data_IF_172610784948
#
_entry.id   IF_172610784948
#
_cell.length_a   1.000
_cell.length_b   1.000
_cell.length_c   1.000
_cell.angle_alpha   90.00
_cell.angle_beta   90.00
_cell.angle_gamma   90.00
#
_symmetry.space_group_name_H-M   'P 1'
#
loop_
_entity.id
_entity.type
_entity.pdbx_description
1 polymer ?
#
# COMPACT_ATOMS: atom_id res chain seq x y z
N UNK A 1 -38.07 -5.63 -62.72
CA UNK A 1 -38.34 -4.90 -61.22
C UNK A 1 -37.75 -3.28 -60.63
N UNK A 2 -38.69 -2.89 -60.41
CA UNK A 2 -38.83 -1.88 -59.68
C UNK A 2 -38.55 -1.25 -58.24
N UNK A 3 -37.86 -0.87 -57.58
CA UNK A 3 -38.48 -0.55 -56.10
C UNK A 3 -38.79 0.75 -55.67
N UNK A 4 -39.63 0.55 -55.57
CA UNK A 4 -39.87 2.52 -54.82
C UNK A 4 -40.08 2.23 -53.37
N UNK A 5 -39.31 3.22 -52.75
CA UNK A 5 -38.98 3.48 -51.46
C UNK A 5 -40.50 4.66 -50.96
N UNK A 6 -41.47 3.99 -50.68
CA UNK A 6 -42.71 4.95 -49.78
C UNK A 6 -42.48 4.66 -48.24
N UNK A 7 -42.10 5.44 -47.50
CA UNK A 7 -42.21 5.34 -45.98
C UNK A 7 -41.61 4.66 -45.10
N UNK A 8 -39.89 4.47 -45.33
CA UNK A 8 -39.52 4.15 -43.86
C UNK A 8 -39.41 2.30 -43.53
N UNK A 9 -40.16 1.26 -44.47
CA UNK A 9 -40.27 0.25 -43.88
C UNK A 9 -39.95 -0.38 -45.13
N UNK A 10 -38.64 -1.68 -45.20
CA UNK A 10 -38.80 -2.51 -45.64
C UNK A 10 -39.61 -3.87 -45.86
N UNK A 11 -40.74 -3.97 -47.38
CA UNK A 11 -41.21 -4.93 -47.38
C UNK A 11 -41.13 -6.02 -48.28
N UNK A 12 -41.19 -7.30 -48.09
CA UNK A 12 -40.96 -8.55 -48.66
C UNK A 12 -42.22 -8.62 -49.77
N UNK A 13 -41.74 -9.11 -50.80
CA UNK A 13 -42.73 -9.01 -51.79
C UNK A 13 -42.70 -10.87 -52.28
N UNK A 14 -43.49 -11.59 -52.10
CA UNK A 14 -43.39 -13.19 -52.84
C UNK A 14 -45.15 -13.57 -53.83
N UNK A 15 -44.54 -13.72 -54.71
CA UNK A 15 -45.32 -14.08 -55.73
C UNK A 15 -45.66 -15.84 -55.83
N UNK A 16 -47.00 -16.30 -55.40
CA UNK A 16 -47.48 -17.46 -55.45
C UNK A 16 -48.81 -17.75 -56.27
N UNK A 17 -48.83 -18.95 -56.98
CA UNK A 17 -49.77 -19.11 -58.08
C UNK A 17 -50.52 -17.36 -58.20
N UNK A 18 -49.63 -16.31 -58.63
CA UNK A 18 -49.81 -15.44 -59.63
C UNK A 18 -50.68 -14.44 -59.08
N UNK A 19 -50.81 -14.74 -57.35
CA UNK A 19 -51.23 -13.75 -56.26
C UNK A 19 -50.12 -13.13 -55.84
N UNK A 20 -50.05 -11.71 -55.23
CA UNK A 20 -48.97 -11.00 -54.94
C UNK A 20 -49.52 -10.68 -53.25
N UNK A 21 -48.17 -10.94 -52.36
CA UNK A 21 -48.57 -10.84 -50.86
C UNK A 21 -47.48 -10.12 -50.44
N UNK A 22 -48.06 -8.80 -49.04
CA UNK A 22 -46.39 -8.31 -48.47
C UNK A 22 -46.47 -8.48 -47.58
N UNK A 23 -45.21 -8.81 -46.29
CA UNK A 23 -45.04 -8.84 -45.01
C UNK A 23 -43.76 -7.79 -45.23
N UNK A 24 -44.17 -7.29 -43.54
CA UNK A 24 -43.07 -5.87 -43.15
C UNK A 24 -42.15 -6.85 -42.32
N UNK A 25 -40.59 -5.88 -42.74
CA UNK A 25 -39.35 -6.52 -41.50
C UNK A 25 -39.36 -5.31 -40.80
N UNK A 26 -39.40 -5.47 -39.11
CA UNK A 26 -39.10 -4.19 -38.38
C UNK A 26 -37.84 -4.82 -37.45
N UNK A 27 -36.58 -3.63 -37.24
CA UNK A 27 -36.56 -3.50 -36.14
C UNK A 27 -35.25 -2.51 -36.15
N UNK A 28 -35.48 -1.36 -35.43
CA UNK A 28 -34.30 0.14 -34.61
C UNK A 28 -32.91 -0.42 -35.03
N UNK A 29 -32.16 0.66 -35.49
CA UNK A 29 -31.02 1.38 -34.92
C UNK A 29 -31.09 2.85 -35.33
N UNK A 30 -30.67 3.47 -34.43
CA UNK A 30 -31.27 4.84 -33.05
C UNK A 30 -29.68 6.23 -33.67
N UNK A 31 -30.63 6.96 -34.26
CA UNK A 31 -30.03 8.57 -33.34
C UNK A 31 -29.03 9.18 -34.68
N UNK A 32 -28.72 11.20 -34.75
CA UNK A 32 -29.45 11.45 -35.94
C UNK A 32 -28.46 12.20 -36.43
N UNK A 33 -27.78 12.39 -37.81
CA UNK A 33 -27.26 13.34 -38.09
C UNK A 33 -28.29 14.85 -38.52
N UNK A 34 -28.12 15.63 -37.64
CA UNK A 34 -28.80 17.05 -38.35
C UNK A 34 -28.04 17.33 -39.51
N UNK A 35 -28.66 17.73 -40.93
CA UNK A 35 -28.31 18.48 -41.62
C UNK A 35 -29.19 19.72 -42.05
N UNK A 36 -29.21 21.01 -42.09
CA UNK A 36 -29.23 22.13 -42.01
C UNK A 36 -30.37 22.72 -43.50
N UNK A 37 -31.47 22.50 -43.57
CA UNK A 37 -32.27 23.23 -44.71
C UNK A 37 -32.08 24.50 -45.25
N UNK A 38 -31.00 24.81 -45.76
CA UNK A 38 -31.17 26.35 -46.27
C UNK A 38 -30.74 26.48 -47.55
N UNK A 39 -31.42 26.39 -48.52
CA UNK A 39 -31.75 27.05 -49.67
C UNK A 39 -32.83 26.36 -50.54
N UNK A 40 -33.63 27.00 -50.90
CA UNK A 40 -34.74 26.69 -51.72
C UNK A 40 -34.22 27.07 -52.94
N UNK A 41 -33.88 26.54 -53.98
CA UNK A 41 -34.30 26.25 -55.33
C UNK A 41 -35.40 25.64 -56.01
N UNK A 42 -36.06 26.49 -56.61
CA UNK A 42 -37.42 25.90 -57.27
C UNK A 42 -36.77 25.69 -58.55
N UNK A 43 -36.66 23.87 -58.80
CA UNK A 43 -36.66 23.55 -59.84
C UNK A 43 -38.13 23.39 -61.03
N UNK A 44 -38.51 24.54 -61.47
CA UNK A 44 -39.00 25.04 -62.54
C UNK A 44 -39.69 23.46 -63.67
N UNK A 45 -40.25 23.40 -63.64
CA UNK A 45 -41.01 22.45 -65.05
C UNK A 45 -40.12 21.84 -65.71
N UNK A 46 -40.45 20.51 -65.49
CA UNK A 46 -40.02 19.71 -66.67
C UNK A 46 -41.38 18.69 -67.09
N UNK A 47 -41.84 19.30 -68.01
CA UNK A 47 -43.30 18.36 -68.33
C UNK A 47 -42.75 18.00 -69.28
N UNK A 48 -42.19 16.63 -69.53
CA UNK A 48 -41.64 15.64 -70.62
C UNK A 48 -41.68 14.35 -70.28
N UNK A 49 -42.51 13.34 -69.99
CA UNK A 49 -42.44 12.32 -69.81
C UNK A 49 -41.98 11.08 -70.92
N UNK A 50 -40.37 11.07 -70.42
CA UNK A 50 -39.97 9.53 -71.57
C UNK A 50 -40.40 8.52 -71.18
N UNK A 51 -41.13 7.54 -72.29
CA UNK A 51 -41.72 6.66 -72.56
C UNK A 51 -40.96 5.73 -73.09
N UNK A 52 -40.71 4.07 -73.13
CA UNK A 52 -40.18 3.42 -73.84
C UNK A 52 -41.23 2.35 -74.36
N UNK A 53 -41.28 2.28 -76.09
CA UNK A 53 -41.82 1.46 -76.79
C UNK A 53 -41.20 0.28 -76.95
N UNK A 54 -41.58 -1.10 -76.96
CA UNK A 54 -40.81 -2.27 -77.28
C UNK A 54 -41.70 -3.02 -77.96
N UNK A 55 -41.76 -3.60 -78.92
CA UNK A 55 -42.41 -4.65 -80.05
C UNK A 55 -42.10 -5.92 -79.60
N UNK A 56 -43.00 -6.74 -79.84
CA UNK A 56 -43.12 -7.96 -79.16
C UNK A 56 -42.54 -9.35 -79.77
N UNK A 57 -41.59 -9.12 -80.94
CA UNK A 57 -40.87 -9.81 -81.89
C UNK A 57 -39.10 -9.57 -82.62
N UNK A 58 -38.76 -8.60 -81.19
CA UNK A 58 -36.98 -8.84 -81.55
C UNK A 58 -36.97 -7.45 -80.50
N UNK A 59 -35.74 -8.08 -79.83
CA UNK A 59 -35.39 -6.90 -78.73
C UNK A 59 -34.58 -5.85 -79.44
N UNK A 60 -35.70 -4.62 -79.66
CA UNK A 60 -35.15 -3.56 -80.03
C UNK A 60 -36.16 -2.34 -79.07
N UNK A 61 -35.87 -1.62 -78.30
CA UNK A 61 -36.84 -0.91 -77.48
C UNK A 61 -35.82 1.04 -77.94
N UNK A 62 -36.46 1.73 -78.37
CA UNK A 62 -36.55 2.95 -78.77
C UNK A 62 -36.68 4.11 -77.90
N UNK A 63 -35.77 4.93 -77.07
CA UNK A 63 -36.15 6.14 -75.97
C UNK A 63 -36.57 7.19 -77.22
N UNK A 64 -37.49 8.03 -76.92
CA UNK A 64 -37.79 9.14 -77.59
C UNK A 64 -37.97 10.62 -76.79
N UNK A 65 -37.39 11.63 -77.00
CA UNK A 65 -36.49 12.95 -76.14
C UNK A 65 -35.56 12.84 -75.33
N UNK A 66 -34.54 12.67 -75.52
CA UNK A 66 -33.69 12.77 -74.27
C UNK A 66 -32.19 13.75 -74.16
N UNK A 67 -33.15 14.91 -73.93
CA UNK A 67 -32.26 16.47 -73.97
C UNK A 67 -31.69 16.45 -72.66
N UNK A 68 -31.44 15.76 -71.05
CA UNK A 68 -30.73 16.30 -70.17
C UNK A 68 -29.95 15.23 -69.76
N UNK A 69 -28.42 14.85 -70.53
CA UNK A 69 -27.68 14.54 -69.62
C UNK A 69 -27.14 15.00 -68.17
N UNK A 70 -27.64 14.37 -66.91
CA UNK A 70 -26.97 14.35 -66.02
C UNK A 70 -26.55 13.18 -65.58
N UNK A 71 -25.50 13.09 -65.37
CA UNK A 71 -24.77 11.96 -64.39
C UNK A 71 -24.08 12.27 -62.94
N UNK A 72 -24.83 12.50 -62.37
CA UNK A 72 -24.32 12.69 -60.63
C UNK A 72 -24.03 11.89 -60.08
N UNK A 73 -23.09 11.59 -59.44
CA UNK A 73 -22.29 10.63 -58.52
C UNK A 73 -22.90 10.57 -57.26
N UNK A 74 -23.85 8.99 -57.82
CA UNK A 74 -24.72 8.43 -56.59
C UNK A 74 -23.46 7.47 -55.88
N UNK A 75 -23.31 6.83 -54.87
CA UNK A 75 -22.72 5.50 -53.84
C UNK A 75 -24.70 5.05 -53.86
N UNK A 76 -24.70 4.51 -54.64
CA UNK A 76 -24.92 3.11 -53.83
C UNK A 76 -25.68 2.69 -55.56
N UNK A 77 -25.37 1.11 -55.92
CA UNK A 77 -25.88 0.81 -57.02
C UNK A 77 -27.35 0.80 -58.37
N UNK A 78 -26.95 1.14 -58.92
CA UNK A 78 -27.99 0.52 -59.81
C UNK A 78 -27.57 0.82 -61.51
N UNK A 79 -26.77 -0.37 -62.22
CA UNK A 79 -26.62 -0.37 -63.36
C UNK A 79 -27.42 -0.64 -64.27
N UNK A 80 -28.14 0.14 -65.35
CA UNK A 80 -28.64 -0.29 -66.31
C UNK A 80 -28.06 -0.27 -67.30
N UNK A 81 -27.50 -0.92 -68.24
CA UNK A 81 -27.06 -1.08 -69.48
C UNK A 81 -27.90 -1.18 -70.28
N UNK A 82 -28.18 -0.09 -71.24
CA UNK A 82 -28.60 0.17 -72.23
C UNK A 82 -27.99 0.70 -73.26
N UNK A 83 -27.16 0.31 -74.18
CA UNK A 83 -27.48 0.28 -75.47
C UNK A 83 -25.97 1.33 -76.33
N UNK A 84 -25.20 1.83 -75.57
CA UNK A 84 -24.05 1.75 -75.66
C UNK A 84 -22.85 2.18 -74.74
N UNK A 85 -21.87 0.62 -75.08
CA UNK A 85 -20.91 0.50 -74.41
C UNK A 85 -19.69 1.15 -75.12
N UNK A 86 -19.42 2.30 -74.20
CA UNK A 86 -17.81 2.92 -73.98
C UNK A 86 -17.51 1.92 -72.71
N UNK A 87 -16.22 1.52 -73.55
CA UNK A 87 -15.49 0.64 -72.23
C UNK A 87 -15.08 2.01 -70.91
N UNK A 88 -16.41 1.51 -69.82
CA UNK A 88 -16.03 1.50 -69.12
C UNK A 88 -15.09 1.03 -68.26
N UNK A 89 -13.34 1.37 -68.59
CA UNK A 89 -12.61 0.36 -68.19
C UNK A 89 -12.82 0.17 -66.56
N UNK A 90 -13.57 -1.03 -65.75
CA UNK A 90 -13.25 -1.00 -64.25
C UNK A 90 -12.39 -1.34 -63.76
N UNK A 91 -11.44 -0.83 -63.27
CA UNK A 91 -10.12 -0.98 -62.36
C UNK A 91 -10.49 -1.44 -61.13
N UNK A 92 -10.60 -2.96 -60.92
CA UNK A 92 -10.33 -3.76 -59.89
C UNK A 92 -9.25 -2.97 -58.58
N UNK A 93 -9.56 -2.95 -57.60
CA UNK A 93 -8.93 -2.30 -56.55
C UNK A 93 -7.43 -3.32 -56.44
N UNK A 94 -6.06 -2.74 -56.01
CA UNK A 94 -5.29 -3.56 -55.55
C UNK A 94 -4.44 -2.82 -54.47
N UNK A 95 -3.86 -3.98 -53.80
CA UNK A 95 -3.42 -3.90 -51.90
C UNK A 95 -2.60 -2.70 -52.36
N UNK A 96 -2.05 -1.74 -51.53
CA UNK A 96 -0.83 -1.10 -51.10
C UNK A 96 0.04 -1.75 -50.42
N UNK A 97 1.17 -1.97 -50.48
CA UNK A 97 2.04 -2.47 -50.13
C UNK A 97 1.68 -2.17 -48.18
N UNK A 98 2.46 -3.58 -47.52
CA UNK A 98 1.90 -3.17 -46.15
C UNK A 98 2.89 -1.88 -45.70
N UNK A 99 2.18 -1.24 -44.46
CA UNK A 99 3.04 -0.67 -43.93
C UNK A 99 4.26 -1.12 -42.53
N UNK A 100 5.14 -0.78 -42.29
CA UNK A 100 5.84 -1.38 -41.40
C UNK A 100 5.11 -1.61 -40.31
N UNK A 101 5.78 -2.94 -39.75
CA UNK A 101 5.16 -3.11 -38.45
C UNK A 101 4.89 -2.30 -37.20
N UNK A 102 3.70 -1.70 -36.37
CA UNK A 102 4.19 -0.66 -35.35
C UNK A 102 4.50 -0.87 -33.96
N UNK A 103 4.68 -0.67 -32.93
CA UNK A 103 5.30 -0.84 -32.03
C UNK A 103 4.39 -1.79 -31.32
N UNK A 104 4.83 -2.87 -30.22
CA UNK A 104 4.25 -3.56 -29.59
C UNK A 104 3.38 -2.60 -28.83
N UNK A 105 2.34 -3.00 -28.49
CA UNK A 105 0.70 -2.39 -27.92
C UNK A 105 0.92 -2.52 -25.85
N UNK A 106 2.25 -3.23 -25.69
CA UNK A 106 3.21 -3.41 -24.37
C UNK A 106 4.13 -3.23 -24.01
N UNK A 107 4.68 -2.30 -23.08
CA UNK A 107 5.75 -1.84 -22.77
C UNK A 107 6.70 -3.12 -21.87
N UNK A 108 5.69 -4.60 -21.25
CA UNK A 108 6.26 -5.46 -20.82
C UNK A 108 5.29 -6.52 -20.86
N UNK A 109 5.73 -8.27 -21.09
CA UNK A 109 5.59 -8.91 -21.27
C UNK A 109 4.40 -9.32 -22.87
N UNK A 110 3.52 -10.29 -23.02
CA UNK A 110 3.26 -10.46 -24.36
C UNK A 110 2.17 -9.54 -25.08
N UNK A 111 2.18 -9.48 -26.31
CA UNK A 111 1.68 -8.11 -26.73
C UNK A 111 1.15 -8.54 -27.92
N UNK A 112 0.81 -7.56 -28.82
CA UNK A 112 0.65 -7.95 -30.51
C UNK A 112 1.07 -6.51 -30.75
N UNK A 113 1.38 -6.82 -32.37
CA UNK A 113 1.97 -5.27 -32.81
C UNK A 113 1.18 -5.05 -34.48
N UNK A 114 0.34 -4.07 -35.35
CA UNK A 114 -0.40 -4.03 -35.97
C UNK A 114 0.65 -3.58 -37.40
N UNK A 115 0.07 -4.28 -38.35
CA UNK A 115 0.21 -3.59 -39.86
C UNK A 115 -1.15 -3.35 -40.70
N UNK A 116 -1.05 -2.25 -41.57
CA UNK A 116 -2.27 -2.13 -42.62
C UNK A 116 -1.50 -1.82 -43.78
N UNK A 117 -2.76 -2.08 -44.90
CA UNK A 117 -2.36 -1.78 -46.22
C UNK A 117 -3.63 -1.23 -46.85
N UNK A 118 -3.82 -0.37 -47.86
CA UNK A 118 -5.17 0.63 -48.19
C UNK A 118 -5.40 -0.43 -49.99
N UNK A 119 -6.51 -0.65 -49.69
CA UNK A 119 -7.01 -0.74 -51.04
C UNK A 119 -6.86 0.53 -52.63
N UNK A 120 -5.76 0.70 -52.92
CA UNK A 120 -5.84 2.24 -53.42
C UNK A 120 -4.43 2.04 -54.69
N UNK A 121 -3.85 0.90 -54.72
CA UNK A 121 -2.50 0.50 -55.59
C UNK A 121 -3.06 -0.63 -56.64
N UNK A 122 -4.04 -0.32 -57.48
CA UNK A 122 -5.07 1.19 -58.03
C UNK A 122 -5.94 1.41 -56.87
N UNK A 123 -6.62 2.36 -56.63
CA UNK A 123 -7.94 2.31 -56.33
C UNK A 123 -9.33 1.65 -57.58
N UNK A 124 -10.01 1.43 -56.76
CA UNK A 124 -11.20 0.62 -57.20
C UNK A 124 -12.31 2.15 -58.23
N UNK A 125 -12.35 1.78 -59.48
CA UNK A 125 -13.47 2.67 -60.11
C UNK A 125 -13.81 2.01 -61.13
N UNK A 126 -14.98 3.23 -61.58
CA UNK A 126 -15.77 2.75 -62.51
C UNK A 126 -16.89 0.99 -62.24
N UNK A 127 -17.00 1.17 -61.13
CA UNK A 127 -17.95 -0.49 -60.96
C UNK A 127 -16.68 -1.57 -60.60
N UNK A 128 -15.60 -1.09 -60.66
CA UNK A 128 -14.05 -2.28 -60.12
C UNK A 128 -14.55 -2.93 -58.96
N UNK A 129 -14.35 -4.29 -58.63
CA UNK A 129 -14.22 -5.39 -57.04
C UNK A 129 -13.26 -4.52 -56.54
N UNK A 130 -13.92 -4.39 -55.14
CA UNK A 130 -12.75 -3.83 -53.83
C UNK A 130 -12.09 -4.91 -53.43
N UNK A 131 -10.76 -4.78 -53.01
CA UNK A 131 -9.77 -5.57 -52.50
C UNK A 131 -9.97 -6.94 -52.06
N UNK A 132 -9.42 -7.86 -52.12
CA UNK A 132 -9.99 -9.14 -51.30
C UNK A 132 -9.02 -9.70 -50.24
N UNK A 133 -9.49 -9.93 -48.72
CA UNK A 133 -8.38 -9.76 -48.20
C UNK A 133 -8.14 -9.23 -46.65
N UNK A 134 -7.62 -9.23 -45.83
CA UNK A 134 -7.63 -8.51 -44.59
C UNK A 134 -7.08 -7.12 -44.62
N UNK A 135 -7.24 -5.94 -44.82
CA UNK A 135 -6.55 -4.80 -44.54
C UNK A 135 -5.61 -4.48 -43.20
N UNK A 136 -5.58 -5.31 -42.87
CA UNK A 136 -4.90 -5.75 -41.26
C UNK A 136 -4.72 -7.01 -40.83
N UNK A 137 -2.93 -7.01 -40.28
CA UNK A 137 -2.39 -8.00 -39.59
C UNK A 137 -1.96 -8.11 -38.50
N UNK A 138 -2.01 -8.82 -37.86
CA UNK A 138 -1.52 -8.50 -36.05
C UNK A 138 -0.82 -9.82 -36.24
N UNK A 139 0.35 -9.58 -35.58
CA UNK A 139 1.29 -10.23 -35.24
C UNK A 139 2.08 -10.39 -33.36
N UNK A 140 2.49 -11.62 -32.75
CA UNK A 140 2.70 -11.46 -31.78
C UNK A 140 4.23 -10.49 -31.11
N UNK A 141 4.62 -10.08 -30.07
CA UNK A 141 5.44 -9.52 -29.79
C UNK A 141 5.93 -9.97 -27.74
N UNK A 142 6.94 -10.18 -27.79
CA UNK A 142 7.13 -10.52 -26.34
C UNK A 142 8.72 -9.35 -25.73
N UNK A 143 7.52 -8.67 -24.58
CA UNK A 143 9.00 -7.51 -24.00
C UNK A 143 9.91 -8.50 -22.72
N UNK A 144 10.14 -6.76 -22.18
CA UNK A 144 11.19 -7.99 -20.93
C UNK A 144 9.87 -7.92 -19.64
N UNK A 145 9.83 -9.01 -18.73
CA UNK A 145 8.89 -9.35 -17.82
C UNK A 145 8.64 -8.27 -17.37
N UNK A 146 6.91 -8.16 -16.80
CA UNK A 146 6.45 -7.21 -16.31
C UNK A 146 6.38 -7.41 -14.26
N UNK A 147 6.65 -5.79 -13.72
CA UNK A 147 7.24 -5.59 -12.56
C UNK A 147 5.95 -6.37 -11.86
N UNK A 148 6.37 -6.86 -10.80
CA UNK A 148 5.21 -7.99 -9.99
C UNK A 148 5.43 -6.65 -8.68
N UNK A 149 4.61 -6.34 -8.17
CA UNK A 149 4.14 -5.66 -7.15
C UNK A 149 4.05 -6.42 -5.87
N UNK A 150 5.13 -6.39 -4.70
CA UNK A 150 5.04 -7.41 -3.60
C UNK A 150 3.90 -7.18 -2.77
N UNK A 151 2.71 -7.87 -2.20
CA UNK A 151 1.64 -7.70 -1.35
C UNK A 151 2.26 -8.78 -0.21
N UNK A 152 1.56 -8.41 1.26
CA UNK A 152 1.91 -8.64 2.62
C UNK A 152 1.20 -9.78 2.20
N UNK A 153 1.37 -11.03 2.95
CA UNK A 153 0.81 -12.03 3.26
C UNK A 153 0.41 -12.20 4.58
N UNK A 154 -0.63 -13.07 5.04
CA UNK A 154 -1.13 -13.21 6.30
C UNK A 154 -0.48 -12.80 7.61
N UNK A 155 -0.65 -12.00 8.89
CA UNK A 155 0.35 -12.12 9.76
C UNK A 155 -0.02 -13.20 10.64
N UNK A 156 1.41 -13.69 10.95
CA UNK A 156 1.62 -14.95 11.87
C UNK A 156 0.67 -14.77 13.35
N UNK A 157 0.22 -15.81 14.22
CA UNK A 157 -0.08 -15.93 15.04
C UNK A 157 0.91 -15.10 15.84
N UNK A 158 0.24 -14.36 17.18
CA UNK A 158 1.09 -13.70 18.58
C UNK A 158 2.17 -14.77 19.21
N UNK A 159 3.07 -14.33 19.30
CA UNK A 159 4.00 -14.57 20.14
C UNK A 159 3.79 -14.81 21.31
N UNK A 160 4.03 -15.55 22.42
CA UNK A 160 3.81 -15.84 24.01
C UNK A 160 4.21 -14.32 24.20
N UNK A 161 3.54 -13.90 25.47
CA UNK A 161 4.08 -12.75 26.22
C UNK A 161 5.59 -13.13 27.04
N UNK A 162 5.88 -11.69 27.10
CA UNK A 162 7.62 -11.86 27.33
C UNK A 162 7.51 -11.85 28.86
N UNK A 163 6.28 -11.48 29.77
CA UNK A 163 5.96 -11.93 31.32
C UNK A 163 4.81 -13.18 31.35
N UNK A 164 5.51 -13.67 31.99
CA UNK A 164 4.34 -14.45 32.77
C UNK A 164 3.08 -13.89 33.77
N UNK A 165 3.57 -12.89 34.17
CA UNK A 165 2.32 -11.93 34.98
C UNK A 165 2.97 -10.64 34.52
N UNK A 166 1.98 -9.25 35.26
CA UNK A 166 2.11 -8.19 34.67
C UNK A 166 1.95 -7.28 32.88
N UNK A 167 2.79 -6.45 33.13
CA UNK A 167 2.29 -5.94 31.82
C UNK A 167 3.72 -6.57 30.91
N UNK A 168 3.45 -7.08 30.17
CA UNK A 168 4.62 -8.03 28.76
C UNK A 168 4.13 -7.23 27.43
N UNK A 169 5.00 -7.56 26.34
CA UNK A 169 4.92 -7.30 25.41
C UNK A 169 5.04 -8.94 24.46
N UNK A 170 4.31 -8.43 23.19
CA UNK A 170 3.98 -9.99 22.39
C UNK A 170 3.94 -9.18 20.78
N UNK A 171 4.56 -10.37 20.17
CA UNK A 171 4.62 -9.61 18.52
C UNK A 171 4.13 -10.48 17.85
N UNK A 172 3.62 -10.45 16.33
CA UNK A 172 3.75 -10.72 15.68
C UNK A 172 4.35 -10.24 13.84
N UNK A 173 4.37 -11.30 12.97
CA UNK A 173 5.34 -10.66 11.82
C UNK A 173 4.46 -11.15 10.86
N UNK A 174 4.91 -10.56 9.68
CA UNK A 174 4.09 -11.29 8.34
C UNK A 174 5.11 -11.00 6.99
N UNK A 175 5.10 -11.48 5.78
CA UNK A 175 6.18 -11.84 5.07
C UNK A 175 5.50 -10.97 3.39
N UNK A 176 6.27 -10.65 2.50
CA UNK A 176 5.92 -9.55 1.64
C UNK A 176 6.20 -10.79 0.18
N UNK A 177 5.11 -11.91 0.42
CA UNK A 177 5.68 -12.74 -0.31
C UNK A 177 4.28 -13.36 -0.72
N UNK A 178 3.00 -12.80 -0.92
CA UNK A 178 1.34 -12.75 -1.36
C UNK A 178 1.26 -11.59 -2.38
N UNK A 179 1.89 -11.67 -3.63
CA UNK A 179 3.05 -12.16 -4.14
C UNK A 179 4.18 -11.51 -3.75
N UNK A 180 5.63 -12.34 -3.88
CA UNK A 180 6.83 -11.78 -4.08
C UNK A 180 7.21 -10.53 -4.64
N UNK A 181 7.50 -9.26 -4.59
CA UNK A 181 8.09 -8.32 -5.58
C UNK A 181 9.56 -9.47 -6.72
N UNK A 182 9.25 -8.74 -7.79
CA UNK A 182 10.15 -9.23 -8.82
C UNK A 182 10.08 -8.52 -9.87
N UNK A 183 10.90 -8.48 -11.04
CA UNK A 183 11.09 -7.50 -12.14
C UNK A 183 10.53 -5.99 -11.92
N UNK A 184 11.67 -5.56 -11.29
CA UNK A 184 11.73 -4.06 -10.69
C UNK A 184 10.18 -3.51 -9.46
N UNK A 185 9.38 -4.95 -9.58
CA UNK A 185 7.95 -4.20 -8.67
C UNK A 185 8.49 -3.46 -7.12
N UNK A 186 7.63 -2.46 -6.85
CA UNK A 186 8.03 -2.16 -5.49
C UNK A 186 7.86 -3.42 -4.64
N UNK A 187 8.59 -3.34 -3.42
CA UNK A 187 8.08 -3.92 -2.08
C UNK A 187 6.79 -3.61 -1.05
N UNK A 188 6.78 -4.21 -0.22
CA UNK A 188 5.71 -3.51 0.19
C UNK A 188 5.57 -2.37 1.41
N UNK A 189 4.26 -1.81 1.71
CA UNK A 189 4.65 -0.83 2.19
C UNK A 189 4.50 -0.70 3.73
N UNK A 190 4.65 -0.38 4.57
CA UNK A 190 4.08 -0.48 6.40
C UNK A 190 5.16 -1.56 6.99
N UNK A 191 4.91 -1.77 8.27
CA UNK A 191 5.63 -2.65 9.61
C UNK A 191 5.46 -3.98 8.48
N UNK A 192 6.75 -4.74 8.88
CA UNK A 192 6.11 -6.45 8.73
C UNK A 192 6.57 -6.91 10.28
N UNK A 193 6.75 -6.24 11.54
CA UNK A 193 6.29 -6.72 12.87
C UNK A 193 5.23 -5.93 13.26
N UNK A 194 4.13 -6.65 14.13
CA UNK A 194 3.31 -5.76 15.65
C UNK A 194 3.50 -5.78 16.08
N UNK A 195 3.48 -5.12 17.49
CA UNK A 195 3.55 -5.26 19.03
C UNK A 195 2.61 -4.78 19.75
N UNK A 196 2.18 -6.10 20.57
CA UNK A 196 1.52 -5.33 21.63
C UNK A 196 1.58 -5.63 23.47
N UNK A 197 1.00 -4.93 24.06
CA UNK A 197 1.04 -5.00 25.49
C UNK A 197 0.03 -6.30 25.73
N UNK A 198 0.64 -7.26 26.67
CA UNK A 198 -0.21 -8.61 27.13
C UNK A 198 0.48 -8.66 28.66
N UNK A 199 -0.61 -10.01 28.97
CA UNK A 199 -0.36 -10.08 30.56
C UNK A 199 -1.67 -8.74 31.28
N UNK A 200 -2.55 -9.65 31.78
CA UNK A 200 -3.40 -9.09 32.76
C UNK A 200 -3.74 -9.65 33.70
N UNK A 201 -3.00 -10.80 34.57
CA UNK A 201 -2.81 -11.20 35.91
C UNK A 201 -1.78 -9.97 36.31
N UNK A 202 -2.20 -9.59 37.54
CA UNK A 202 -1.06 -8.70 38.59
C UNK A 202 -0.50 -10.22 39.10
N UNK A 203 1.06 -9.36 38.85
CA UNK A 203 1.66 -10.21 39.87
C UNK A 203 1.85 -10.04 41.40
N UNK A 204 0.79 -10.81 41.60
CA UNK A 204 0.52 -11.49 43.30
C UNK A 204 1.68 -11.42 43.74
N UNK A 205 1.77 -10.31 45.01
CA UNK A 205 3.17 -10.67 45.98
C UNK A 205 4.69 -10.91 45.57
N UNK A 206 5.32 -9.52 45.40
CA UNK A 206 6.67 -9.35 45.74
C UNK A 206 6.42 -8.42 46.84
N UNK A 207 7.03 -8.94 48.40
CA UNK A 207 6.88 -8.43 49.05
C UNK A 207 7.52 -6.81 48.96
N UNK A 208 6.72 -5.65 49.71
CA UNK A 208 7.75 -4.37 50.28
C UNK A 208 8.47 -4.89 51.25
N UNK A 209 10.11 -5.18 51.56
CA UNK A 209 10.64 -5.35 52.96
C UNK A 209 11.01 -4.11 52.94
N UNK A 210 10.94 -3.40 54.56
CA UNK A 210 11.09 -2.10 55.02
C UNK A 210 12.36 -2.62 55.84
N UNK A 211 13.46 -1.93 55.86
CA UNK A 211 14.38 -1.63 56.31
C UNK A 211 14.87 -0.79 56.70
N UNK A 212 15.68 -0.47 58.16
CA UNK A 212 15.39 1.02 58.96
C UNK A 212 16.35 0.19 59.99
N UNK A 213 18.03 1.10 59.56
CA UNK A 213 18.84 1.47 60.96
C UNK A 213 19.39 2.74 60.59
N UNK A 214 20.02 3.06 61.97
CA UNK A 214 20.44 4.05 62.40
C UNK A 214 21.61 4.36 63.38
N UNK A 215 22.94 5.00 62.91
CA UNK A 215 24.12 4.88 63.38
C UNK A 215 23.73 5.91 65.36
N UNK A 216 24.11 5.50 66.13
CA UNK A 216 24.07 6.00 68.00
C UNK A 216 24.69 7.29 67.51
N UNK A 217 26.01 7.39 67.39
CA UNK A 217 27.20 8.52 66.97
C UNK A 217 27.63 8.89 66.05
N UNK A 218 28.11 9.44 65.52
CA UNK A 218 29.28 9.93 64.26
C UNK A 218 29.61 8.58 64.03
N UNK A 219 29.48 8.50 62.14
CA UNK A 219 30.48 7.84 61.81
C UNK A 219 31.98 7.99 61.80
N UNK A 220 33.14 7.16 62.20
CA UNK A 220 34.06 7.41 61.91
C UNK A 220 34.59 6.57 61.15
N UNK A 221 34.65 6.96 59.80
CA UNK A 221 35.35 5.97 58.19
C UNK A 221 36.25 6.13 58.23
N UNK A 222 36.99 4.73 58.21
CA UNK A 222 37.85 4.31 57.41
C UNK A 222 37.90 3.94 55.66
N UNK A 223 38.87 3.99 55.04
CA UNK A 223 38.04 4.53 53.54
C UNK A 223 38.02 2.98 52.85
N UNK A 224 36.39 3.02 52.48
CA UNK A 224 36.32 1.80 52.14
C UNK A 224 35.92 0.37 53.17
N UNK A 225 35.61 0.69 54.33
CA UNK A 225 35.17 -0.23 55.69
C UNK A 225 33.81 -0.33 55.74
N UNK A 226 33.11 -1.77 55.83
CA UNK A 226 31.70 -2.11 56.25
C UNK A 226 31.05 -0.93 57.51
N UNK A 227 30.36 -0.13 57.23
CA UNK A 227 29.30 0.59 58.61
C UNK A 227 28.56 -0.55 58.85
N UNK A 228 28.46 -1.12 60.39
CA UNK A 228 27.95 -1.66 61.01
C UNK A 228 27.10 -0.68 62.08
N UNK A 229 25.84 -0.77 61.87
CA UNK A 229 24.32 -0.16 62.32
C UNK A 229 24.15 -0.41 63.57
N UNK A 230 24.11 0.16 65.13
CA UNK A 230 24.02 -0.99 66.22
C UNK A 230 22.61 -0.60 66.71
N UNK A 231 21.80 0.33 65.85
CA UNK A 231 20.74 0.99 65.62
C UNK A 231 19.85 0.30 64.92
N UNK A 232 18.72 -0.86 65.14
CA UNK A 232 17.57 -1.46 64.20
C UNK A 232 16.28 -1.07 64.64
N UNK A 233 15.74 -0.13 63.90
CA UNK A 233 14.69 0.27 63.98
C UNK A 233 13.67 -0.78 63.50
N UNK A 234 14.14 -0.95 62.16
CA UNK A 234 13.02 -2.23 61.18
C UNK A 234 13.76 -3.18 60.54
N UNK A 235 13.66 -4.22 60.75
CA UNK A 235 14.31 -5.31 60.22
C UNK A 235 13.41 -6.33 59.69
N UNK A 236 12.69 -6.07 59.00
CA UNK A 236 11.16 -7.13 58.39
C UNK A 236 11.76 -8.09 57.54
N UNK A 237 11.70 -9.51 57.96
CA UNK A 237 12.45 -10.80 57.58
C UNK A 237 13.85 -10.66 58.31
N UNK A 238 14.42 -10.02 59.30
CA UNK A 238 15.31 -10.29 60.11
C UNK A 238 16.96 -10.83 58.99
N UNK A 239 16.65 -9.70 57.80
CA UNK A 239 18.09 -10.46 56.72
C UNK A 239 19.01 -9.62 57.74
N UNK A 240 19.10 -8.65 58.40
CA UNK A 240 20.20 -8.12 58.50
C UNK A 240 21.10 -8.62 59.93
N UNK A 241 22.54 -8.74 59.14
CA UNK A 241 23.52 -9.16 60.81
C UNK A 241 24.57 -8.05 60.95
N UNK A 242 23.93 -8.09 62.36
CA UNK A 242 24.84 -6.99 63.55
C UNK A 242 25.87 -6.91 63.65
N UNK A 243 26.55 -8.13 63.17
CA UNK A 243 28.46 -8.58 63.50
C UNK A 243 29.00 -8.19 62.45
N UNK A 244 28.62 -8.29 61.11
CA UNK A 244 29.33 -8.10 59.46
C UNK A 244 28.68 -7.05 58.97
N UNK A 245 27.48 -6.55 59.71
CA UNK A 245 26.79 -4.51 58.63
C UNK A 245 26.26 -4.90 57.75
N UNK A 246 25.84 -7.00 56.98
CA UNK A 246 25.37 -7.11 55.99
C UNK A 246 24.04 -7.39 55.83
N UNK A 247 23.21 -6.82 54.99
CA UNK A 247 21.94 -7.59 55.10
C UNK A 247 22.19 -8.50 53.73
N UNK A 248 20.85 -9.93 53.83
CA UNK A 248 20.78 -10.82 53.40
C UNK A 248 19.50 -10.97 53.41
N UNK A 249 19.04 -10.58 51.82
CA UNK A 249 17.67 -11.18 51.12
C UNK A 249 17.22 -12.31 51.71
N UNK A 250 15.68 -12.53 52.77
CA UNK A 250 15.12 -13.40 53.19
C UNK A 250 14.27 -14.24 51.87
N UNK A 251 13.65 -13.40 51.06
CA UNK A 251 12.90 -13.96 49.73
C UNK A 251 13.05 -12.88 48.52
N UNK A 252 12.45 -13.17 47.67
CA UNK A 252 12.61 -12.40 46.46
C UNK A 252 11.87 -11.35 46.57
N UNK A 253 12.12 -9.92 46.82
CA UNK A 253 11.65 -8.75 47.38
C UNK A 253 11.98 -7.37 46.91
N UNK A 254 11.21 -6.58 46.80
CA UNK A 254 11.15 -5.14 46.90
C UNK A 254 11.92 -4.86 48.34
N UNK A 255 12.89 -4.41 48.41
CA UNK A 255 13.83 -3.62 49.59
C UNK A 255 13.88 -1.98 49.45
N UNK A 256 13.29 -2.09 50.74
CA UNK A 256 13.06 -0.32 51.11
C UNK A 256 14.44 -0.18 52.25
N UNK A 257 15.70 -0.09 51.84
CA UNK A 257 16.93 0.58 53.36
C UNK A 257 16.46 2.02 53.28
N UNK A 258 16.75 2.09 54.66
CA UNK A 258 16.81 3.56 55.19
C UNK A 258 17.81 3.62 56.04
N UNK A 259 19.15 3.96 55.93
CA UNK A 259 20.01 4.08 57.06
C UNK A 259 20.27 5.43 57.36
N UNK A 260 20.02 5.80 58.53
CA UNK A 260 20.83 7.13 59.12
C UNK A 260 21.86 7.07 59.66
N UNK A 261 22.80 7.96 59.42
CA UNK A 261 23.74 8.56 59.79
C UNK A 261 24.19 9.65 59.77
N UNK A 262 25.02 10.16 60.99
CA UNK A 262 25.57 11.52 61.83
C UNK A 262 26.97 11.77 61.58
N UNK A 263 27.19 12.94 61.55
CA UNK A 263 28.45 13.47 61.29
C UNK A 263 28.89 14.19 62.59
N UNK A 264 30.10 14.75 63.11
CA UNK A 264 30.62 15.28 63.71
C UNK A 264 30.85 16.48 63.45
N UNK A 265 30.90 17.63 64.08
CA UNK A 265 31.81 19.17 63.80
C UNK A 265 32.23 19.50 62.83
N UNK A 266 32.51 20.33 61.82
CA UNK A 266 33.35 20.30 60.60
C UNK A 266 34.08 18.70 59.97
N UNK A 267 32.84 18.03 59.93
CA UNK A 267 33.13 16.72 59.50
C UNK A 267 32.51 16.48 58.23
N UNK A 268 32.59 15.44 57.67
CA UNK A 268 32.59 15.00 55.90
C UNK A 268 32.35 13.65 56.22
N UNK A 269 31.40 13.00 55.52
CA UNK A 269 31.00 11.74 55.67
C UNK A 269 30.33 11.32 54.05
N UNK A 270 30.74 10.32 53.74
CA UNK A 270 29.90 9.34 52.48
C UNK A 270 29.54 7.99 52.74
N UNK A 271 28.55 7.57 52.31
CA UNK A 271 28.17 6.18 52.42
C UNK A 271 27.32 5.54 51.35
N UNK A 272 27.55 4.93 50.57
CA UNK A 272 27.10 3.85 49.60
C UNK A 272 26.74 2.61 50.14
N UNK A 273 25.54 2.15 49.31
CA UNK A 273 24.69 0.66 49.32
C UNK A 273 25.37 -0.36 48.13
N UNK A 274 26.09 -1.06 48.23
CA UNK A 274 26.68 -1.91 47.77
C UNK A 274 25.97 -3.50 47.59
N UNK A 275 25.89 -4.16 46.42
CA UNK A 275 25.75 -5.28 45.99
C UNK A 275 26.45 -5.89 44.88
N UNK A 276 27.53 -6.98 45.27
CA UNK A 276 28.18 -7.30 44.62
C UNK A 276 29.67 -6.37 43.97
N UNK A 277 30.07 -5.84 45.49
CA UNK A 277 30.72 -4.12 44.79
C UNK A 277 30.55 -3.54 44.02
N UNK A 278 29.67 -3.62 43.38
CA UNK A 278 28.78 -2.39 42.14
C UNK A 278 28.05 -1.42 43.33
N UNK A 279 28.00 -0.39 43.43
CA UNK A 279 27.51 0.64 44.33
C UNK A 279 26.38 0.90 43.74
N UNK A 280 25.28 0.57 44.48
CA UNK A 280 23.67 0.96 43.86
C UNK A 280 23.53 2.11 43.95
N UNK A 281 23.47 2.53 45.29
CA UNK A 281 23.10 4.11 45.86
C UNK A 281 23.87 5.12 46.41
N UNK A 282 24.43 6.06 46.31
CA UNK A 282 25.39 7.32 47.45
C UNK A 282 24.59 8.32 48.10
N UNK A 283 24.80 8.53 48.89
CA UNK A 283 24.78 9.48 49.92
C UNK A 283 25.77 10.14 50.62
N UNK A 284 25.74 11.49 50.92
CA UNK A 284 26.54 12.06 51.35
C UNK A 284 25.98 13.59 52.45
N UNK A 285 26.84 13.54 53.57
CA UNK A 285 26.67 14.61 54.13
C UNK A 285 27.89 15.75 55.01
N UNK A 286 27.56 16.58 55.20
CA UNK A 286 28.72 17.60 55.74
C UNK A 286 27.70 18.52 56.60
N UNK A 287 29.05 18.42 58.22
CA UNK A 287 28.46 19.55 59.09
C UNK A 287 29.74 20.08 59.53
N UNK A 288 28.98 22.14 59.50
CA UNK A 288 29.78 22.99 59.26
C UNK A 288 30.13 23.03 61.02
N UNK A 289 28.75 23.35 61.57
CA UNK A 289 29.07 23.71 63.14
C UNK A 289 28.46 23.28 63.99
N UNK A 290 27.67 22.30 63.95
CA UNK A 290 27.17 21.15 64.51
C UNK A 290 26.60 19.91 64.41
N UNK A 291 26.67 18.99 64.97
CA UNK A 291 26.52 17.88 64.63
C UNK A 291 25.14 17.77 63.33
N UNK A 292 25.46 17.24 62.59
CA UNK A 292 23.97 17.13 61.34
C UNK A 292 24.17 15.19 61.14
N UNK A 293 22.47 15.08 60.86
CA UNK A 293 22.17 13.23 60.31
C UNK A 293 21.66 13.53 58.91
N UNK A 294 22.16 12.57 58.34
CA UNK A 294 21.12 12.48 56.99
C UNK A 294 20.48 10.94 56.46
N UNK A 295 19.65 10.52 56.17
CA UNK A 295 18.96 9.37 55.50
C UNK A 295 19.56 9.31 54.20
N UNK A 296 19.81 7.81 53.89
CA UNK A 296 20.03 6.76 53.03
C UNK A 296 19.11 6.35 52.44
N UNK A 297 18.40 6.55 51.56
CA UNK A 297 17.21 5.77 51.09
C UNK A 297 17.30 5.47 49.62
N UNK A 298 17.23 4.20 49.53
CA UNK A 298 17.27 3.19 48.21
C UNK A 298 16.16 1.93 48.39
N UNK A 299 15.33 2.18 47.08
CA UNK A 299 14.42 0.82 46.71
C UNK A 299 15.64 0.06 45.63
N UNK A 300 15.64 -1.05 46.44
CA UNK A 300 16.50 -2.07 45.55
C UNK A 300 15.24 -3.70 45.35
N UNK A 301 15.36 -4.06 44.37
CA UNK A 301 15.10 -5.40 43.97
C UNK A 301 16.07 -6.51 44.72
N UNK A 302 15.57 -7.42 45.50
CA UNK A 302 16.53 -8.64 45.68
C UNK A 302 15.87 -9.82 45.40
N UNK A 303 16.82 -10.74 45.09
CA UNK A 303 16.61 -12.06 44.35
C UNK A 303 17.16 -12.78 46.53
N UNK A 304 15.73 -13.95 46.55
CA UNK A 304 16.39 -14.63 48.10
C UNK A 304 18.08 -14.67 48.06
N UNK A 305 18.66 -14.72 49.49
CA UNK A 305 20.11 -15.46 49.75
C UNK A 305 21.21 -13.96 48.74
N UNK A 306 20.65 -12.99 48.14
CA UNK A 306 21.27 -11.70 47.77
C UNK A 306 21.65 -10.96 48.62
N UNK A 307 23.26 -10.41 48.84
CA UNK A 307 23.33 -9.63 50.12
C UNK A 307 23.98 -8.15 49.57
N UNK A 308 23.74 -7.12 50.44
CA UNK A 308 24.23 -6.24 50.45
C UNK A 308 24.70 -5.41 52.06
N UNK A 309 25.78 -4.29 51.65
CA UNK A 309 26.17 -3.71 52.50
C UNK A 309 26.35 -2.23 52.54
N UNK A 310 26.15 -1.39 53.41
CA UNK A 310 26.54 0.29 53.48
C UNK A 310 28.29 0.04 53.47
N UNK A 311 28.80 0.34 53.02
CA UNK A 311 30.52 1.03 52.99
C UNK A 311 30.58 2.44 52.85
N UNK A 312 31.61 2.94 53.50
CA UNK A 312 31.93 4.79 53.55
C UNK A 312 33.22 4.92 52.77
N UNK A 313 32.50 5.56 51.82
CA UNK A 313 33.53 6.53 50.82
C UNK A 313 34.58 7.50 51.19
N UNK A 314 35.76 6.94 50.93
CA UNK A 314 36.67 8.69 51.40
C UNK A 314 36.41 9.86 50.56
N UNK A 315 36.24 11.14 50.64
CA UNK A 315 36.23 12.06 50.15
C UNK A 315 36.36 13.29 51.34
N UNK A 316 38.01 14.08 50.82
CA UNK A 316 38.48 15.28 51.61
C UNK A 316 37.41 16.18 51.20
N UNK A 317 37.19 16.57 50.18
CA UNK A 317 35.97 18.04 49.88
C UNK A 317 35.13 17.51 49.32
N UNK A 318 34.00 17.97 49.05
CA UNK A 318 32.77 17.71 48.49
C UNK A 318 32.99 18.31 47.06
N UNK A 319 33.34 17.59 46.03
CA UNK A 319 33.60 17.46 44.71
C UNK A 319 32.64 17.93 43.55
N UNK A 320 31.76 18.61 43.16
CA UNK A 320 30.98 19.18 42.42
C UNK A 320 30.99 18.48 40.88
N UNK A 321 31.76 17.83 40.72
CA UNK A 321 32.25 17.13 39.74
C UNK A 321 31.86 15.72 39.59
N UNK A 322 31.07 14.93 40.58
CA UNK A 322 30.00 13.61 40.38
C UNK A 322 28.67 14.21 40.94
N UNK A 323 28.15 13.84 39.43
CA UNK A 323 26.74 14.66 39.07
C UNK A 323 25.57 13.20 39.36
N UNK A 324 25.77 12.55 40.09
CA UNK A 324 25.07 10.93 40.57
C UNK A 324 24.59 11.17 42.19
N UNK A 325 24.69 11.81 42.97
CA UNK A 325 24.28 12.26 44.22
C UNK A 325 23.01 12.73 44.08
N UNK A 326 21.99 11.47 45.18
CA UNK A 326 20.59 12.55 45.17
C UNK A 326 20.79 12.94 46.25
N UNK A 327 20.49 14.45 46.64
CA UNK A 327 19.67 15.39 47.31
C UNK A 327 18.21 14.51 48.08
N UNK A 328 17.95 13.35 47.21
CA UNK A 328 16.45 13.06 47.49
C UNK A 328 16.12 11.67 47.01
N UNK A 329 15.61 11.12 48.44
CA UNK A 329 15.26 10.01 48.56
C UNK A 329 14.76 9.26 46.92
N UNK A 330 15.29 8.93 46.16
CA UNK A 330 14.15 8.20 44.94
C UNK A 330 14.70 6.60 44.85
N UNK A 331 13.75 5.67 44.03
CA UNK A 331 13.94 4.76 43.72
C UNK A 331 14.79 4.40 42.44
N UNK A 332 15.90 3.69 42.39
CA UNK A 332 16.82 3.46 40.93
C UNK A 332 15.79 1.88 40.57
N UNK A 333 14.50 2.33 39.49
CA UNK A 333 14.55 0.60 38.79
C UNK A 333 15.25 0.54 37.64
N UNK A 334 16.05 -0.82 37.97
CA UNK A 334 17.17 -1.26 36.92
C UNK A 334 15.73 -2.05 36.06
N UNK A 335 15.54 -1.96 34.92
CA UNK A 335 14.50 -2.07 33.59
C UNK A 335 15.57 -3.59 33.12
#
# INVERSE_FOLDING_TARGET
MRYCLVLGICWICSIHNGAVHWETIGQEISTPAQFDVSTREEVTDITTTSYVECSNSQSNCKILNDTLNICADVPHAVILCQGYCHLCNAVNGNWSEWTKWGTCDVTCGNGTKIRSRKCDNPAPSHGGGYCVGASEDIDFCSKHKCPVHGSWGTWSDWSNCSKECGPGLRNRTRRCDHPEPSADGNHCFGASINYEVCGQQECTDVPMILFRVRSPSHIYTSQGANIVFSIIDINEGRGYDAESGQFRAPVNGTYSFIAQYCVAEQGFAQIELVKDGSSLQKGGIMASLTRHCADLHAMVFLHRGERVWIRSTFATHFSESLLAWSTFSGALYYV
#
